data_IF_160498332360
#
_entry.id   IF_160498332360
#
_cell.length_a   1.000
_cell.length_b   1.000
_cell.length_c   1.000
_cell.angle_alpha   90.00
_cell.angle_beta   90.00
_cell.angle_gamma   90.00
#
_symmetry.space_group_name_H-M   'P 1'
#
loop_
_entity.id
_entity.type
_entity.pdbx_description
1 polymer ?
#
# COMPACT_ATOMS: atom_id res chain seq x y z
N UNK A 1 -2.69 -23.52 11.71
CA UNK A 1 -2.41 -22.36 11.06
C UNK A 1 -1.09 -22.45 10.08
N UNK A 2 -0.94 -23.11 8.71
CA UNK A 2 0.36 -22.97 8.25
C UNK A 2 0.86 -21.76 7.86
N UNK A 3 2.10 -21.89 8.60
CA UNK A 3 2.88 -20.51 8.13
C UNK A 3 3.96 -20.92 6.81
N UNK A 4 3.55 -19.69 5.67
CA UNK A 4 4.01 -19.85 4.48
C UNK A 4 5.35 -18.86 4.55
N UNK A 5 6.47 -20.26 4.66
CA UNK A 5 8.10 -19.51 4.60
C UNK A 5 8.00 -19.82 3.37
N UNK A 6 8.73 -18.08 3.14
CA UNK A 6 9.38 -17.88 1.68
C UNK A 6 10.69 -17.73 1.63
N UNK A 7 11.51 -17.71 0.58
CA UNK A 7 13.01 -18.03 0.84
C UNK A 7 12.75 -16.43 -0.13
N UNK A 8 12.90 -15.33 0.19
CA UNK A 8 13.10 -14.57 -0.96
C UNK A 8 14.75 -13.90 -1.21
N UNK A 9 15.17 -14.20 -0.62
CA UNK A 9 17.11 -14.38 -0.77
C UNK A 9 17.58 -14.94 -1.78
N UNK A 10 16.57 -16.48 -1.71
CA UNK A 10 17.11 -17.80 -2.47
C UNK A 10 16.02 -17.36 -4.27
N UNK A 11 15.52 -16.64 -3.93
CA UNK A 11 14.46 -16.27 -5.50
C UNK A 11 14.95 -15.01 -6.12
N UNK A 12 16.21 -14.01 -5.48
CA UNK A 12 16.83 -13.36 -6.10
C UNK A 12 18.10 -13.75 -6.16
N UNK A 13 18.33 -14.61 -5.91
CA UNK A 13 19.86 -15.54 -6.44
C UNK A 13 19.29 -16.38 -7.77
N UNK A 14 18.32 -16.80 -7.85
CA UNK A 14 17.50 -17.72 -8.67
C UNK A 14 17.32 -16.96 -9.78
N UNK A 15 16.69 -15.26 -9.31
CA UNK A 15 16.97 -14.29 -10.56
C UNK A 15 18.05 -14.03 -11.45
N UNK A 16 18.82 -13.98 -10.38
CA UNK A 16 20.50 -13.71 -11.52
C UNK A 16 20.98 -14.74 -12.13
N UNK A 17 20.71 -15.51 -11.36
CA UNK A 17 21.22 -17.02 -12.56
C UNK A 17 20.67 -17.18 -13.70
N UNK A 18 18.95 -16.69 -13.90
CA UNK A 18 18.57 -17.08 -14.98
C UNK A 18 18.97 -15.64 -15.57
N UNK A 19 19.29 -14.40 -15.38
CA UNK A 19 20.17 -13.64 -16.36
C UNK A 19 20.99 -13.97 -16.49
N UNK A 20 22.20 -14.55 -15.96
CA UNK A 20 23.15 -15.31 -16.48
C UNK A 20 23.44 -16.21 -17.50
N UNK A 21 22.02 -16.93 -17.67
CA UNK A 21 21.85 -18.07 -18.63
C UNK A 21 21.24 -17.34 -19.56
N UNK A 22 20.08 -16.00 -19.80
CA UNK A 22 19.05 -15.64 -20.90
C UNK A 22 20.76 -14.90 -21.22
N UNK A 23 21.43 -14.21 -20.48
CA UNK A 23 22.85 -13.36 -21.37
C UNK A 23 23.65 -14.54 -22.31
N UNK A 24 23.51 -15.23 -21.71
CA UNK A 24 24.66 -16.66 -22.63
C UNK A 24 24.31 -17.18 -23.68
N UNK A 25 22.42 -17.16 -23.31
CA UNK A 25 21.68 -17.94 -24.69
C UNK A 25 21.96 -16.96 -25.56
N UNK A 26 21.62 -15.68 -25.82
CA UNK A 26 21.42 -14.74 -26.23
C UNK A 26 22.89 -14.56 -26.95
N UNK A 27 23.89 -14.34 -26.57
CA UNK A 27 25.59 -14.45 -26.99
C UNK A 27 25.67 -15.68 -28.08
N UNK A 28 24.96 -16.38 -27.45
CA UNK A 28 25.43 -17.97 -28.67
C UNK A 28 24.46 -17.81 -29.60
N UNK A 29 22.93 -17.47 -29.31
CA UNK A 29 22.02 -17.35 -30.83
C UNK A 29 22.56 -15.86 -31.78
N UNK A 30 23.33 -14.85 -30.92
CA UNK A 30 24.09 -13.90 -31.63
C UNK A 30 25.00 -14.68 -32.77
N UNK A 31 25.72 -15.43 -32.25
CA UNK A 31 27.34 -15.82 -32.43
C UNK A 31 27.28 -16.88 -33.76
N UNK A 32 26.05 -17.49 -33.78
CA UNK A 32 25.48 -18.41 -34.90
C UNK A 32 24.44 -17.40 -35.92
N UNK A 33 24.23 -16.79 -35.30
CA UNK A 33 23.36 -15.95 -36.90
C UNK A 33 24.08 -15.94 -38.22
N UNK A 34 24.88 -15.22 -38.33
CA UNK A 34 25.86 -15.26 -39.33
C UNK A 34 26.21 -16.99 -40.38
N UNK A 35 26.77 -17.71 -39.43
CA UNK A 35 26.78 -19.01 -39.75
C UNK A 35 25.65 -19.56 -40.32
N UNK A 36 24.40 -19.91 -39.56
CA UNK A 36 23.08 -20.32 -40.12
C UNK A 36 22.37 -19.73 -40.86
N UNK A 37 22.29 -18.29 -41.38
CA UNK A 37 21.63 -17.59 -42.14
C UNK A 37 23.04 -17.03 -43.81
N UNK A 38 23.87 -17.57 -43.84
CA UNK A 38 24.76 -17.15 -44.84
C UNK A 38 24.87 -18.82 -45.63
N UNK A 39 23.91 -19.89 -45.27
CA UNK A 39 24.66 -21.10 -45.69
C UNK A 39 24.44 -21.23 -47.46
N UNK A 40 25.69 -21.83 -48.00
CA UNK A 40 25.86 -21.86 -49.75
C UNK A 40 25.35 -23.22 -50.14
N UNK A 41 25.14 -22.91 -51.36
CA UNK A 41 24.67 -23.72 -52.00
C UNK A 41 25.63 -24.81 -52.08
N UNK A 42 25.46 -26.40 -52.14
CA UNK A 42 26.84 -27.13 -52.27
C UNK A 42 26.57 -27.51 -53.69
N UNK A 43 26.24 -27.65 -54.66
CA UNK A 43 26.18 -27.93 -55.93
C UNK A 43 25.53 -26.09 -56.72
N UNK A 44 25.81 -26.19 -58.33
CA UNK A 44 25.39 -24.93 -58.71
C UNK A 44 23.88 -25.44 -59.21
N UNK A 45 23.59 -26.68 -58.46
CA UNK A 45 21.90 -27.06 -59.61
C UNK A 45 20.69 -26.40 -58.42
N UNK A 46 19.82 -26.59 -59.04
CA UNK A 46 18.46 -25.63 -58.20
C UNK A 46 17.88 -26.18 -57.16
N UNK A 47 18.30 -27.70 -56.82
CA UNK A 47 18.04 -28.76 -55.51
C UNK A 47 18.87 -27.89 -54.39
N UNK A 48 20.17 -27.66 -55.00
CA UNK A 48 21.10 -27.37 -53.82
C UNK A 48 20.72 -25.73 -53.28
N UNK A 49 20.64 -25.29 -54.11
CA UNK A 49 20.06 -23.31 -54.00
C UNK A 49 18.83 -23.78 -53.07
N UNK A 50 17.93 -24.01 -53.71
CA UNK A 50 16.99 -24.11 -52.89
C UNK A 50 16.87 -24.51 -51.33
N UNK A 51 17.38 -25.70 -51.14
CA UNK A 51 18.31 -25.99 -49.68
C UNK A 51 18.97 -25.59 -49.44
N UNK A 52 19.93 -24.59 -49.79
CA UNK A 52 20.40 -23.44 -48.93
C UNK A 52 19.86 -22.43 -48.40
N UNK A 53 18.91 -21.98 -49.68
CA UNK A 53 17.55 -21.09 -48.73
C UNK A 53 16.85 -21.46 -47.81
N UNK A 54 16.30 -22.19 -48.02
CA UNK A 54 15.23 -23.38 -47.02
C UNK A 54 16.16 -22.98 -45.60
N UNK A 55 17.35 -23.32 -45.53
CA UNK A 55 18.19 -23.23 -43.96
C UNK A 55 18.14 -21.61 -43.80
N UNK A 56 18.43 -20.62 -45.10
CA UNK A 56 18.76 -19.17 -44.25
C UNK A 56 17.19 -18.87 -44.09
N UNK A 57 16.28 -19.42 -45.06
CA UNK A 57 14.96 -18.73 -43.81
C UNK A 57 14.27 -19.48 -42.75
N UNK A 58 14.86 -20.22 -42.50
CA UNK A 58 14.53 -21.36 -41.36
C UNK A 58 15.68 -20.56 -39.93
N UNK A 59 16.36 -19.89 -40.22
CA UNK A 59 17.11 -19.57 -39.53
C UNK A 59 17.23 -17.79 -39.04
N UNK A 60 16.40 -17.34 -40.31
CA UNK A 60 16.00 -15.97 -39.82
C UNK A 60 15.02 -16.48 -38.83
N UNK A 61 14.41 -16.71 -39.44
CA UNK A 61 12.52 -17.26 -38.39
C UNK A 61 13.40 -18.05 -36.84
N UNK A 62 13.84 -18.24 -36.79
CA UNK A 62 14.63 -18.93 -35.76
C UNK A 62 15.34 -17.47 -34.83
N UNK A 63 16.16 -16.82 -35.50
CA UNK A 63 16.69 -15.73 -34.78
C UNK A 63 15.40 -14.44 -34.48
N UNK A 64 14.21 -14.48 -35.14
CA UNK A 64 13.06 -13.74 -34.86
C UNK A 64 12.50 -14.06 -33.50
N UNK A 65 12.50 -15.69 -33.54
CA UNK A 65 12.17 -16.43 -32.60
C UNK A 65 12.85 -16.19 -30.58
N UNK A 66 13.90 -16.10 -30.97
CA UNK A 66 15.10 -16.42 -30.43
C UNK A 66 15.18 -14.66 -29.45
N UNK A 67 14.66 -14.04 -30.63
CA UNK A 67 15.14 -12.29 -30.31
C UNK A 67 13.53 -12.20 -29.15
N UNK A 68 12.25 -12.95 -29.55
CA UNK A 68 11.02 -12.79 -28.45
C UNK A 68 11.44 -13.35 -27.45
N UNK A 69 11.62 -14.57 -27.09
CA UNK A 69 12.23 -15.51 -26.07
C UNK A 69 12.94 -14.66 -25.37
N UNK A 70 14.21 -13.77 -25.36
CA UNK A 70 14.90 -13.27 -24.82
C UNK A 70 14.00 -12.15 -24.31
N UNK A 71 13.30 -11.58 -24.59
CA UNK A 71 12.12 -10.80 -24.37
C UNK A 71 11.30 -10.97 -22.95
N UNK A 72 10.63 -11.76 -23.39
CA UNK A 72 9.73 -12.92 -22.53
C UNK A 72 10.57 -13.41 -21.25
N UNK A 73 12.22 -13.97 -21.28
CA UNK A 73 12.69 -14.19 -20.39
C UNK A 73 12.94 -13.29 -19.27
N UNK A 74 13.47 -11.52 -19.74
CA UNK A 74 14.13 -10.48 -19.03
C UNK A 74 12.39 -10.10 -18.20
N UNK A 75 11.47 -10.10 -19.02
CA UNK A 75 10.12 -9.93 -18.06
C UNK A 75 9.71 -10.98 -17.19
N UNK A 76 10.33 -12.00 -17.31
CA UNK A 76 10.21 -13.61 -16.28
C UNK A 76 11.22 -13.01 -15.28
N UNK A 77 12.16 -13.02 -15.23
CA UNK A 77 13.44 -12.47 -14.14
C UNK A 77 12.85 -11.27 -13.43
N UNK A 78 12.40 -9.80 -14.26
CA UNK A 78 11.84 -8.91 -13.76
C UNK A 78 11.11 -9.29 -12.86
N UNK A 79 10.02 -10.24 -12.92
CA UNK A 79 9.00 -10.49 -12.40
C UNK A 79 9.26 -11.15 -10.85
N UNK A 80 10.14 -11.99 -11.35
CA UNK A 80 10.49 -13.28 -10.38
C UNK A 80 11.39 -11.87 -9.33
N UNK A 81 12.07 -11.26 -9.36
CA UNK A 81 12.71 -10.56 -8.61
C UNK A 81 12.00 -8.88 -7.80
N UNK A 82 10.64 -8.34 -8.92
CA UNK A 82 9.78 -8.14 -7.85
C UNK A 82 9.19 -8.80 -6.76
N UNK A 83 8.69 -10.20 -6.98
CA UNK A 83 8.13 -11.06 -6.25
C UNK A 83 8.78 -11.00 -5.00
N UNK A 84 10.23 -11.12 -5.21
CA UNK A 84 11.25 -11.53 -3.99
C UNK A 84 11.01 -10.32 -2.88
N UNK A 85 11.67 -9.11 -3.80
CA UNK A 85 11.04 -7.95 -2.58
C UNK A 85 9.82 -7.82 -2.24
N UNK A 86 8.38 -7.89 -3.01
CA UNK A 86 7.49 -7.98 -1.99
C UNK A 86 7.60 -8.78 -0.68
N UNK A 87 8.07 -10.46 -1.08
CA UNK A 87 7.63 -11.06 0.10
C UNK A 87 8.41 -10.51 1.24
N UNK A 88 9.65 -9.97 1.19
CA UNK A 88 10.66 -9.61 1.78
C UNK A 88 10.45 -8.27 2.64
N UNK A 89 9.58 -7.50 1.94
CA UNK A 89 8.86 -6.26 2.38
C UNK A 89 7.72 -6.71 3.58
N UNK A 90 6.93 -7.69 2.62
CA UNK A 90 5.68 -8.50 4.01
C UNK A 90 6.09 -9.39 4.85
N UNK A 91 7.62 -10.11 5.12
CA UNK A 91 8.06 -10.07 6.19
C UNK A 91 8.88 -8.98 7.34
N UNK A 92 9.49 -8.21 6.85
CA UNK A 92 9.66 -6.88 7.88
C UNK A 92 8.25 -6.24 8.07
N UNK A 93 7.51 -5.88 7.52
CA UNK A 93 5.77 -5.15 8.55
C UNK A 93 5.97 -5.82 8.91
N UNK A 94 5.74 -7.38 8.58
CA UNK A 94 4.76 -8.24 9.87
C UNK A 94 5.75 -8.38 10.90
N UNK A 95 7.38 -8.51 11.43
CA UNK A 95 8.27 -8.23 11.69
C UNK A 95 7.67 -6.75 13.39
N UNK A 96 7.91 -5.86 12.35
CA UNK A 96 7.78 -4.62 12.39
C UNK A 96 6.51 -4.12 13.14
N UNK A 97 5.24 -4.68 13.20
CA UNK A 97 4.12 -4.85 13.99
C UNK A 97 3.99 -5.79 15.06
N UNK A 98 4.78 -7.06 15.07
CA UNK A 98 4.87 -7.66 16.04
C UNK A 98 5.65 -7.21 17.02
N UNK A 99 6.82 -5.94 16.94
CA UNK A 99 7.39 -5.32 17.70
C UNK A 99 6.78 -4.99 18.62
N UNK A 100 5.64 -3.66 17.66
CA UNK A 100 5.11 -2.81 18.35
C UNK A 100 4.31 -2.98 19.21
N UNK A 101 3.35 -4.15 18.37
CA UNK A 101 2.33 -5.07 19.45
C UNK A 101 3.33 -5.40 21.20
N UNK A 102 4.48 -5.54 20.96
CA UNK A 102 5.17 -6.17 22.17
C UNK A 102 5.16 -4.93 22.85
N UNK A 103 6.06 -3.84 22.49
CA UNK A 103 6.23 -2.77 22.89
C UNK A 103 4.58 -2.15 23.42
N UNK A 104 3.85 -2.31 22.90
CA UNK A 104 2.29 -1.45 23.04
C UNK A 104 1.67 -2.76 24.22
N UNK A 105 2.13 -3.66 24.47
CA UNK A 105 1.24 -5.11 25.27
C UNK A 105 1.08 -4.81 26.34
N UNK A 106 2.49 -3.87 27.37
CA UNK A 106 2.12 -3.64 28.55
C UNK A 106 1.57 -2.69 28.86
N UNK A 107 1.43 -1.43 27.93
CA UNK A 107 0.29 -0.35 28.65
C UNK A 107 -1.16 -0.83 27.75
N UNK A 108 -1.24 -1.65 27.12
CA UNK A 108 -2.66 -1.96 26.81
C UNK A 108 -3.40 -2.61 27.71
N UNK A 109 -2.40 -3.61 28.13
CA UNK A 109 -2.65 -4.20 29.62
C UNK A 109 -2.97 -3.35 31.09
N UNK A 110 -2.25 -2.54 31.25
CA UNK A 110 -2.21 -1.82 32.32
C UNK A 110 -3.33 -0.76 31.90
N UNK A 111 -3.73 -0.11 30.80
CA UNK A 111 -4.01 1.18 30.76
C UNK A 111 -5.35 1.12 29.91
N UNK A 112 -5.22 0.47 28.95
CA UNK A 112 -6.36 -0.17 27.89
C UNK A 112 -6.07 0.85 26.89
N UNK A 113 -4.96 1.49 26.42
CA UNK A 113 -4.35 2.53 25.43
C UNK A 113 -2.91 1.61 25.08
N UNK A 114 -2.40 2.18 23.85
CA UNK A 114 -1.22 1.63 23.41
C UNK A 114 -0.22 2.93 23.88
N UNK A 115 0.97 2.49 23.83
CA UNK A 115 2.09 3.43 24.39
C UNK A 115 2.07 4.06 23.16
N UNK A 116 2.92 4.12 21.80
CA UNK A 116 2.60 4.39 20.95
C UNK A 116 1.73 3.62 19.67
N UNK A 117 1.34 4.94 18.61
CA UNK A 117 0.31 4.65 17.73
C UNK A 117 -0.44 5.43 17.72
N UNK A 118 -1.53 5.54 16.55
CA UNK A 118 -2.75 6.37 16.31
C UNK A 118 -4.02 5.51 17.27
N UNK A 119 -5.01 6.43 17.60
CA UNK A 119 -6.08 5.97 17.84
C UNK A 119 -6.98 4.84 16.46
N UNK A 120 -7.68 4.34 16.79
CA UNK A 120 -8.55 3.74 15.49
C UNK A 120 -9.50 4.72 15.57
N UNK A 121 -9.85 4.35 13.83
CA UNK A 121 -10.46 5.47 13.00
C UNK A 121 -11.89 4.73 13.79
N UNK A 122 -13.00 5.40 13.86
CA UNK A 122 -14.33 4.55 14.00
C UNK A 122 -15.45 4.21 12.67
N UNK A 123 -15.47 3.24 12.25
CA UNK A 123 -16.43 2.39 11.34
C UNK A 123 -18.03 2.08 11.77
N UNK A 124 -18.09 2.10 12.72
CA UNK A 124 -20.07 2.84 13.33
C UNK A 124 -20.07 4.22 12.85
N UNK A 125 -21.68 3.97 12.50
CA UNK A 125 -22.19 5.21 11.81
C UNK A 125 -22.36 6.08 13.51
N UNK A 126 -21.69 7.12 13.89
CA UNK A 126 -21.76 7.93 15.23
C UNK A 126 -20.85 7.55 15.68
N UNK A 127 -20.15 6.89 15.44
CA UNK A 127 -18.97 6.33 16.51
C UNK A 127 -17.66 6.75 16.74
N UNK A 128 -17.63 7.24 17.87
CA UNK A 128 -16.13 7.99 18.51
C UNK A 128 -14.95 7.62 18.02
N UNK A 129 -13.97 8.12 17.34
CA UNK A 129 -12.33 7.63 17.41
C UNK A 129 -11.77 7.82 18.76
N UNK A 130 -11.16 6.55 18.50
CA UNK A 130 -10.06 5.90 19.34
C UNK A 130 -9.19 6.63 19.58
N UNK A 131 -8.77 6.77 21.06
CA UNK A 131 -7.48 7.61 21.42
C UNK A 131 -6.48 7.27 21.28
N UNK A 132 -5.45 7.95 20.76
CA UNK A 132 -4.10 8.21 20.08
C UNK A 132 -3.26 7.14 21.52
N UNK A 133 -2.17 6.81 21.18
CA UNK A 133 -0.91 6.52 22.02
C UNK A 133 -0.85 7.42 23.22
N UNK A 134 -0.46 7.19 24.44
CA UNK A 134 -0.03 7.64 26.04
C UNK A 134 1.59 8.82 25.52
N UNK A 135 2.14 8.22 24.76
CA UNK A 135 3.67 8.82 24.68
C UNK A 135 3.22 9.33 22.81
N UNK A 136 3.63 8.70 22.12
CA UNK A 136 3.06 9.21 20.61
C UNK A 136 1.76 8.60 19.79
N UNK A 137 1.00 9.24 19.21
CA UNK A 137 -0.14 8.79 18.36
C UNK A 137 -1.17 9.88 18.40
N UNK A 138 -1.69 10.19 17.08
CA UNK A 138 -2.79 10.86 16.41
C UNK A 138 -4.13 10.45 17.67
N UNK A 139 -5.19 11.06 17.42
CA UNK A 139 -6.19 10.42 18.02
C UNK A 139 -7.29 10.19 16.87
N UNK A 140 -7.98 9.00 16.67
CA UNK A 140 -8.66 8.41 15.71
C UNK A 140 -10.01 9.39 15.25
N UNK A 141 -10.01 9.50 14.09
CA UNK A 141 -11.17 10.10 13.06
C UNK A 141 -12.53 9.51 13.77
N UNK A 142 -13.70 10.51 14.41
CA UNK A 142 -15.04 9.56 14.43
C UNK A 142 -15.77 9.22 12.98
N UNK A 143 -16.98 8.70 13.24
CA UNK A 143 -17.42 7.76 11.89
C UNK A 143 -18.46 9.04 11.56
N UNK A 144 -19.25 9.19 10.84
CA UNK A 144 -20.48 10.12 9.95
C UNK A 144 -21.46 9.55 10.66
N UNK A 145 -22.56 10.47 11.03
CA UNK A 145 -23.62 9.93 11.49
C UNK A 145 -25.13 9.32 10.27
N UNK A 146 -25.86 8.63 10.96
CA UNK A 146 -26.38 8.18 10.30
C UNK A 146 -28.20 9.58 10.16
N UNK A 147 -28.90 9.18 9.92
CA UNK A 147 -30.03 10.05 9.51
C UNK A 147 -30.79 10.29 10.36
N UNK A 148 -30.94 11.50 11.26
CA UNK A 148 -31.15 11.62 12.77
C UNK A 148 -30.17 11.43 14.13
N UNK A 149 -29.11 10.77 13.36
CA UNK A 149 -27.87 10.45 14.43
C UNK A 149 -26.18 11.55 14.24
N UNK A 150 -26.03 11.94 15.39
CA UNK A 150 -24.63 12.72 15.43
C UNK A 150 -23.65 12.09 14.50
N UNK A 151 -22.59 12.54 14.62
CA UNK A 151 -21.46 12.58 13.71
C UNK A 151 -21.04 11.93 14.96
N UNK A 152 -19.94 11.56 14.77
CA UNK A 152 -19.15 10.86 15.58
C UNK A 152 -17.77 11.22 16.19
N UNK A 153 -17.55 11.75 17.49
CA UNK A 153 -16.04 12.69 17.77
C UNK A 153 -15.47 12.11 17.23
N UNK A 154 -14.23 12.93 17.18
CA UNK A 154 -12.32 12.85 17.19
C UNK A 154 -12.19 12.23 18.50
N UNK A 155 -11.31 10.88 18.68
CA UNK A 155 -10.25 10.82 19.68
C UNK A 155 -9.11 12.09 19.85
N UNK A 156 -8.95 11.70 21.31
CA UNK A 156 -8.04 12.54 21.81
C UNK A 156 -6.60 12.04 21.79
N UNK A 157 -5.48 12.67 21.48
CA UNK A 157 -4.05 12.45 21.33
C UNK A 157 -3.67 12.12 22.78
N UNK A 158 -2.40 11.56 22.95
CA UNK A 158 -1.71 11.47 24.18
C UNK A 158 -1.04 12.56 24.68
N UNK A 159 0.74 12.45 24.45
CA UNK A 159 1.45 13.20 24.95
C UNK A 159 1.92 14.11 23.60
N UNK A 160 2.26 13.74 22.62
CA UNK A 160 2.54 14.26 21.50
C UNK A 160 1.86 13.34 20.29
N UNK A 161 0.74 14.17 19.53
CA UNK A 161 0.02 13.78 18.94
C UNK A 161 -1.11 15.02 18.35
N UNK A 162 -1.82 15.04 17.39
CA UNK A 162 -3.05 15.32 17.32
C UNK A 162 -4.24 14.70 17.23
N UNK A 163 -5.62 15.40 17.95
CA UNK A 163 -6.56 15.17 18.26
C UNK A 163 -7.20 14.70 16.66
N UNK A 164 -7.97 13.62 16.49
CA UNK A 164 -8.90 13.12 16.00
C UNK A 164 -9.44 13.95 15.03
N UNK A 165 -10.44 14.05 13.97
CA UNK A 165 -11.04 15.01 13.35
C UNK A 165 -12.86 14.12 14.15
N UNK A 166 -13.49 14.78 13.80
CA UNK A 166 -14.53 15.08 13.81
C UNK A 166 -15.50 14.85 12.78
N UNK A 167 -16.39 13.68 12.84
CA UNK A 167 -17.07 13.79 11.51
C UNK A 167 -18.60 14.39 11.15
N UNK A 168 -18.91 14.03 10.19
CA UNK A 168 -20.57 14.91 9.98
C UNK A 168 -21.43 14.40 10.48
N UNK A 169 -22.58 15.22 10.86
CA UNK A 169 -23.83 14.94 11.46
C UNK A 169 -24.51 14.27 10.01
N UNK A 170 -25.62 12.88 10.54
CA UNK A 170 -26.19 12.56 9.39
C UNK A 170 -27.93 13.89 9.61
N UNK A 171 -28.06 13.22 8.54
CA UNK A 171 -29.68 14.44 8.04
C UNK A 171 -29.79 14.76 9.69
N UNK A 172 -30.39 15.76 9.94
CA UNK A 172 -31.55 16.98 10.83
C UNK A 172 -30.39 16.21 12.21
N UNK A 173 -29.15 15.87 11.93
CA UNK A 173 -28.22 15.43 13.49
C UNK A 173 -26.60 16.56 13.42
N UNK A 174 -26.33 16.67 14.60
CA UNK A 174 -25.29 17.56 14.45
C UNK A 174 -24.04 17.04 14.19
N UNK A 175 -22.90 17.33 14.03
CA UNK A 175 -21.67 17.20 13.68
C UNK A 175 -21.17 16.66 14.93
N UNK A 176 -19.94 15.86 14.70
CA UNK A 176 -18.92 15.35 15.88
C UNK A 176 -18.10 16.40 16.29
N UNK A 177 -17.96 16.85 17.67
CA UNK A 177 -16.71 17.52 18.19
C UNK A 177 -15.42 16.86 17.58
N UNK A 178 -14.05 17.56 17.76
CA UNK A 178 -12.90 17.06 17.40
C UNK A 178 -11.95 17.29 18.18
N UNK A 179 -11.32 15.73 18.55
CA UNK A 179 -10.38 15.10 19.48
C UNK A 179 -9.42 16.31 20.23
N UNK A 180 -9.38 16.20 21.57
CA UNK A 180 -8.26 17.13 22.01
C UNK A 180 -6.49 17.15 20.93
N UNK A 181 -5.93 17.72 21.12
CA UNK A 181 -4.43 17.61 20.46
C UNK A 181 -3.53 17.13 21.81
N UNK A 182 -2.46 17.06 21.87
CA UNK A 182 -0.95 15.91 23.01
C UNK A 182 -0.74 17.40 23.96
N UNK A 183 -0.62 16.62 24.92
CA UNK A 183 -0.37 17.63 26.15
C UNK A 183 0.42 18.10 25.89
N UNK A 184 1.65 17.59 25.36
CA UNK A 184 3.14 18.76 25.11
C UNK A 184 3.04 19.30 23.45
N UNK A 185 2.67 18.21 22.88
CA UNK A 185 2.80 18.97 21.10
C UNK A 185 1.28 18.14 20.67
N UNK A 186 0.53 18.91 19.68
CA UNK A 186 0.25 18.71 18.84
C UNK A 186 -1.38 19.48 18.87
N UNK A 187 -2.02 19.81 17.86
CA UNK A 187 -3.00 20.47 17.46
C UNK A 187 -4.23 19.60 17.99
N UNK A 188 -5.26 20.09 18.07
CA UNK A 188 -6.88 19.82 18.47
C UNK A 188 -7.00 19.34 16.81
N UNK A 189 -8.08 18.61 17.05
CA UNK A 189 -9.08 17.95 15.53
C UNK A 189 -9.76 18.99 15.50
N UNK A 190 -10.14 19.02 14.00
CA UNK A 190 -11.27 19.90 13.61
C UNK A 190 -12.37 19.22 13.80
N UNK A 191 -13.82 19.91 13.75
CA UNK A 191 -15.07 19.74 14.20
C UNK A 191 -15.83 19.30 12.98
N UNK A 192 -16.75 18.19 12.90
CA UNK A 192 -17.25 17.83 12.14
C UNK A 192 -18.59 18.79 11.49
N UNK A 193 -19.00 18.72 10.42
CA UNK A 193 -20.09 20.03 9.72
C UNK A 193 -21.35 19.04 10.30
N UNK A 194 -22.49 19.57 10.69
CA UNK A 194 -23.60 19.46 10.94
C UNK A 194 -24.35 19.18 9.45
N UNK A 195 -25.38 17.98 9.63
CA UNK A 195 -25.95 17.05 8.94
C UNK A 195 -27.17 17.94 8.21
N UNK A 196 -27.57 17.23 6.95
CA UNK A 196 -28.68 18.54 6.44
C UNK A 196 -30.10 18.24 6.77
N UNK A 197 -30.71 19.08 6.41
CA UNK A 197 -32.19 18.94 7.12
C UNK A 197 -33.04 18.31 6.74
N UNK A 198 -33.84 17.51 7.15
CA UNK A 198 -35.17 16.78 6.85
C UNK A 198 -36.38 17.49 6.72
N UNK A 199 -36.97 17.16 5.04
CA UNK A 199 -37.63 17.40 4.57
C UNK A 199 -38.56 16.59 4.70
N UNK A 200 -39.55 16.52 6.25
CA UNK A 200 -41.07 15.95 6.12
C UNK A 200 -42.09 17.07 5.75
N UNK A 201 -42.09 16.81 4.73
CA UNK A 201 -44.11 17.97 3.93
C UNK A 201 -43.57 19.06 4.30
N UNK A 202 -43.03 19.82 5.40
CA UNK A 202 -43.17 21.18 6.11
C UNK A 202 -42.12 22.16 5.34
N UNK A 203 -42.45 23.23 5.97
CA UNK A 203 -40.70 24.33 5.51
C UNK A 203 -39.82 23.43 5.85
N UNK A 204 -38.53 23.59 5.20
CA UNK A 204 -37.32 23.43 5.33
C UNK A 204 -36.54 22.82 6.83
N UNK A 205 -36.56 21.86 7.23
CA UNK A 205 -35.93 21.53 8.53
C UNK A 205 -34.49 22.16 8.26
N UNK A 206 -34.22 22.63 9.63
CA UNK A 206 -33.37 23.29 10.17
C UNK A 206 -32.27 22.08 9.93
N UNK A 207 -31.07 22.18 9.60
CA UNK A 207 -29.69 21.23 9.07
C UNK A 207 -29.29 21.20 10.65
N UNK A 208 -28.62 20.12 10.95
CA UNK A 208 -27.98 20.20 12.29
C UNK A 208 -26.75 20.96 12.26
N UNK A 209 -26.24 21.87 13.39
CA UNK A 209 -24.93 22.00 13.91
C UNK A 209 -24.11 21.74 13.71
N UNK A 210 -22.88 22.27 13.31
CA UNK A 210 -20.94 21.80 13.31
C UNK A 210 -20.93 21.57 14.62
N UNK A 211 -20.07 20.69 14.57
CA UNK A 211 -19.36 20.11 15.75
C UNK A 211 -18.11 20.80 16.04
N UNK A 212 -17.98 21.25 17.41
CA UNK A 212 -17.02 22.45 18.40
C UNK A 212 -15.62 21.61 17.69
N UNK A 213 -14.08 22.53 17.33
CA UNK A 213 -13.04 22.10 17.24
C UNK A 213 -12.57 21.88 18.94
N UNK A 214 -11.23 20.67 18.23
CA UNK A 214 -10.71 20.01 19.58
C UNK A 214 -9.21 21.24 20.24
N UNK A 215 -9.60 20.94 21.29
CA UNK A 215 -8.19 21.61 22.09
C UNK A 215 -7.22 21.45 21.77
N UNK A 216 -5.88 22.66 21.24
CA UNK A 216 -4.58 21.83 20.78
C UNK A 216 -3.90 21.79 22.66
N UNK A 217 -2.47 21.20 22.26
CA UNK A 217 -1.43 21.27 23.36
C UNK A 217 -1.31 22.21 24.08
N UNK A 218 -1.30 22.22 25.47
CA UNK A 218 -0.91 23.01 26.29
C UNK A 218 0.65 23.55 26.72
N UNK A 219 0.94 24.30 25.19
CA UNK A 219 2.48 24.91 25.44
C UNK A 219 2.09 25.85 26.09
N UNK A 220 3.14 25.66 27.35
CA UNK A 220 3.91 26.66 28.07
C UNK A 220 3.98 28.09 27.38
N UNK A 221 3.47 29.17 27.80
CA UNK A 221 3.97 30.44 26.96
C UNK A 221 5.24 30.63 27.18
N UNK A 222 6.35 30.83 26.50
CA UNK A 222 7.59 31.14 26.47
C UNK A 222 7.59 31.93 27.09
N UNK A 223 8.11 32.79 28.09
CA UNK A 223 8.64 33.66 28.94
C UNK A 223 9.84 34.23 28.57
#
# INVERSE_FOLDING_TARGET
MSFLTTAPATMAAAATDLANIGSTISAANFAMAAPTTAVVAAGADEISAVVAALFGSHAQSYQALSAQAALFHEQFVHALQAGAGSYASAEANNVAQTLLDAINAPTRTLFGRPLIGDGANATTPGGNGGAGGLLYGNGGNGAPGDPGKAGGSGGAAGLIGNGGAGAAGGAGAPGGNGGAGGWLLGNGGTGGTGGPGLLDGGPAGFGGTGGAGGTGGAAEPEG
#
